data_IF_974653862417
#
_entry.id   IF_974653862417
#
_cell.length_a   1.000
_cell.length_b   1.000
_cell.length_c   1.000
_cell.angle_alpha   90.00
_cell.angle_beta   90.00
_cell.angle_gamma   90.00
#
_symmetry.space_group_name_H-M   'P 1'
#
loop_
_entity.id
_entity.type
_entity.pdbx_description
1 polymer ?
#
# COMPACT_ATOMS: atom_id res chain seq x y z
N UNK A 1 -40.87 -7.91 -1.44
CA UNK A 1 -40.48 -7.01 -0.71
C UNK A 1 -40.38 -5.53 -1.00
N UNK A 2 -39.92 -4.84 -2.29
CA UNK A 2 -40.45 -3.46 -2.94
C UNK A 2 -41.93 -3.18 -3.19
N UNK A 3 -42.47 -4.13 -3.18
CA UNK A 3 -43.80 -4.07 -3.24
C UNK A 3 -44.79 -2.97 -2.31
N UNK A 4 -44.32 -3.82 -0.59
CA UNK A 4 -44.35 -3.61 0.64
C UNK A 4 -43.62 -2.92 1.74
N UNK A 5 -42.62 -2.31 0.54
CA UNK A 5 -41.61 -1.75 1.43
C UNK A 5 -41.69 -0.33 2.31
N UNK A 6 -43.21 0.16 2.63
CA UNK A 6 -44.05 0.49 3.59
C UNK A 6 -44.13 -0.05 4.43
N UNK A 7 -44.38 -1.30 4.62
CA UNK A 7 -44.48 -2.04 6.16
C UNK A 7 -42.69 -2.08 6.92
N UNK A 8 -41.89 -1.51 6.18
CA UNK A 8 -40.78 -1.59 7.02
C UNK A 8 -40.16 0.12 7.35
N UNK A 9 -41.07 0.94 7.16
CA UNK A 9 -40.90 2.42 8.14
C UNK A 9 -42.47 2.16 9.00
N UNK A 10 -43.28 0.60 9.14
CA UNK A 10 -43.63 0.47 10.28
C UNK A 10 -43.24 -0.33 11.37
N UNK A 11 -42.22 -1.50 11.17
CA UNK A 11 -41.54 -2.44 11.88
C UNK A 11 -40.20 -2.12 11.72
N UNK A 12 -39.03 -1.36 12.08
CA UNK A 12 -37.77 -1.50 11.83
C UNK A 12 -37.03 -3.16 11.96
N UNK A 13 -37.53 -4.18 12.49
CA UNK A 13 -37.18 -5.58 12.57
C UNK A 13 -37.38 -5.62 11.28
N UNK A 14 -38.03 -5.75 10.59
CA UNK A 14 -38.78 -6.48 9.54
C UNK A 14 -37.35 -6.50 8.39
N UNK A 15 -36.69 -5.01 8.40
CA UNK A 15 -35.23 -4.74 7.67
C UNK A 15 -34.28 -5.91 8.05
N UNK A 16 -33.81 -6.33 9.05
CA UNK A 16 -33.22 -7.18 9.69
C UNK A 16 -33.93 -8.30 8.77
N UNK A 17 -35.21 -8.82 9.51
CA UNK A 17 -35.56 -10.22 8.70
C UNK A 17 -36.14 -10.45 7.23
N UNK A 18 -35.69 -9.33 6.11
CA UNK A 18 -35.45 -9.39 4.82
C UNK A 18 -34.47 -9.76 4.62
N UNK A 19 -33.15 -8.67 5.01
CA UNK A 19 -31.86 -8.80 4.88
C UNK A 19 -31.42 -10.51 5.25
N UNK A 20 -31.77 -11.23 6.27
CA UNK A 20 -31.29 -12.87 6.79
C UNK A 20 -32.30 -13.49 5.42
N UNK A 21 -33.12 -13.25 4.59
CA UNK A 21 -33.62 -13.82 3.60
C UNK A 21 -33.06 -13.85 1.87
N UNK A 22 -32.39 -12.45 2.05
CA UNK A 22 -31.98 -12.28 0.74
C UNK A 22 -30.46 -12.27 0.27
N UNK A 23 -29.79 -12.86 -0.57
CA UNK A 23 -28.68 -12.99 -1.21
C UNK A 23 -27.80 -11.48 -1.01
N UNK A 24 -26.51 -11.73 -1.11
CA UNK A 24 -25.51 -10.74 -0.73
C UNK A 24 -25.94 -9.69 -2.59
N UNK A 25 -25.89 -10.26 -3.20
CA UNK A 25 -26.13 -10.26 -4.94
C UNK A 25 -27.55 -8.80 -4.81
N UNK A 26 -28.35 -9.39 -4.11
CA UNK A 26 -29.77 -8.76 -3.88
C UNK A 26 -29.56 -7.85 -3.16
N UNK A 27 -29.19 -7.44 -2.06
CA UNK A 27 -28.63 -6.14 -1.36
C UNK A 27 -28.33 -5.13 -2.04
N UNK A 28 -28.05 -5.49 -2.95
CA UNK A 28 -28.06 -3.64 -3.84
C UNK A 28 -29.71 -3.30 -4.29
N UNK A 29 -30.03 -4.29 -4.86
CA UNK A 29 -31.63 -3.83 -5.36
C UNK A 29 -32.60 -3.67 -3.90
N UNK A 30 -32.45 -3.90 -2.36
CA UNK A 30 -32.96 -3.59 -1.22
C UNK A 30 -33.11 -1.95 -1.31
N UNK A 31 -31.51 -1.73 -1.15
CA UNK A 31 -30.61 -0.45 -1.08
C UNK A 31 -31.47 0.56 -1.95
N UNK A 32 -31.71 0.26 -3.49
CA UNK A 32 -32.12 1.01 -3.99
C UNK A 32 -33.68 1.57 -4.17
N UNK A 33 -34.23 0.49 -2.92
CA UNK A 33 -35.56 0.41 -2.96
C UNK A 33 -36.06 1.59 -2.33
N UNK A 34 -37.26 1.83 -1.59
CA UNK A 34 -37.75 3.04 -1.08
C UNK A 34 -37.59 2.60 0.89
N UNK A 35 -37.07 1.38 1.14
CA UNK A 35 -36.53 0.80 2.51
C UNK A 35 -35.72 1.58 2.66
N UNK A 36 -35.41 1.72 4.25
CA UNK A 36 -34.58 3.10 4.60
C UNK A 36 -33.79 1.39 4.92
N UNK A 37 -32.11 1.49 4.60
CA UNK A 37 -31.56 0.26 5.34
C UNK A 37 -30.27 0.94 6.30
N UNK A 38 -30.56 1.12 7.14
CA UNK A 38 -29.04 1.81 8.07
C UNK A 38 -27.39 1.40 7.65
N UNK A 39 -26.59 1.98 7.87
CA UNK A 39 -25.17 1.53 7.75
C UNK A 39 -24.69 0.24 8.74
N UNK A 40 -25.60 0.15 10.12
CA UNK A 40 -25.33 -0.77 11.19
C UNK A 40 -25.68 -1.89 10.49
N UNK A 41 -27.11 -1.99 10.01
CA UNK A 41 -27.80 -3.64 9.40
C UNK A 41 -26.58 -3.91 8.26
N UNK A 42 -26.37 -3.16 7.76
CA UNK A 42 -25.42 -3.28 6.13
C UNK A 42 -24.35 -4.25 6.91
N UNK A 43 -23.59 -3.43 7.85
CA UNK A 43 -22.24 -3.93 8.33
C UNK A 43 -22.04 -5.26 8.74
N UNK A 44 -23.38 -5.40 9.84
CA UNK A 44 -23.92 -6.54 10.45
C UNK A 44 -24.13 -7.62 9.45
N UNK A 45 -25.36 -7.46 8.35
CA UNK A 45 -25.27 -8.39 7.35
C UNK A 45 -23.80 -9.02 6.71
N UNK A 46 -23.20 -8.50 6.22
CA UNK A 46 -21.85 -8.71 5.77
C UNK A 46 -21.29 -9.30 6.65
N UNK A 47 -21.16 -9.05 8.01
CA UNK A 47 -20.28 -10.19 8.81
C UNK A 47 -20.74 -11.38 8.99
N UNK A 48 -22.04 -11.06 8.65
CA UNK A 48 -23.03 -12.71 8.80
C UNK A 48 -22.20 -13.35 7.79
N UNK A 49 -22.56 -12.77 6.19
CA UNK A 49 -22.50 -13.08 4.89
C UNK A 49 -20.63 -13.95 4.91
N UNK A 50 -19.82 -13.08 5.27
CA UNK A 50 -18.84 -13.41 4.88
C UNK A 50 -17.64 -14.33 6.20
N UNK A 51 -18.25 -15.25 6.14
CA UNK A 51 -17.32 -16.24 7.24
C UNK A 51 -16.79 -17.23 6.56
N UNK A 52 -16.47 -17.56 5.27
CA UNK A 52 -15.72 -18.51 4.72
C UNK A 52 -14.66 -17.92 3.48
N UNK A 53 -14.24 -18.28 2.57
CA UNK A 53 -13.28 -18.48 1.71
C UNK A 53 -14.34 -17.37 0.91
N UNK A 54 -13.47 -16.31 -0.06
CA UNK A 54 -14.45 -15.53 -0.75
C UNK A 54 -13.70 -15.89 -2.58
N UNK A 55 -15.00 -16.33 -2.80
CA UNK A 55 -14.68 -16.72 -4.11
C UNK A 55 -14.99 -15.24 -5.08
N UNK A 56 -14.36 -16.00 -6.21
CA UNK A 56 -14.44 -15.20 -7.46
C UNK A 56 -15.67 -14.37 -7.47
N UNK A 57 -16.82 -15.00 -7.37
CA UNK A 57 -18.53 -14.08 -8.17
C UNK A 57 -18.65 -13.54 -6.67
N UNK A 58 -18.89 -13.69 -5.42
CA UNK A 58 -18.59 -12.89 -4.07
C UNK A 58 -17.63 -11.86 -4.13
N UNK A 59 -16.54 -12.03 -4.40
CA UNK A 59 -15.50 -10.66 -4.40
C UNK A 59 -16.22 -9.64 -5.14
N UNK A 60 -16.93 -10.18 -6.26
CA UNK A 60 -17.27 -9.22 -7.30
C UNK A 60 -18.54 -8.60 -6.64
N UNK A 61 -19.15 -8.92 -6.33
CA UNK A 61 -20.20 -8.69 -5.30
C UNK A 61 -20.18 -7.81 -4.57
N UNK A 62 -18.78 -8.32 -3.40
CA UNK A 62 -19.00 -7.23 -2.58
C UNK A 62 -18.07 -5.82 -2.80
N UNK A 63 -16.97 -5.77 -3.28
CA UNK A 63 -16.23 -4.80 -4.34
C UNK A 63 -17.40 -3.88 -5.12
N UNK A 64 -18.63 -4.15 -5.34
CA UNK A 64 -19.76 -3.12 -6.15
C UNK A 64 -20.24 -2.82 -4.68
N UNK A 65 -20.68 -3.65 -3.57
CA UNK A 65 -21.54 -3.45 -2.86
C UNK A 65 -20.71 -2.00 -2.16
N UNK A 66 -19.56 -2.38 -1.69
CA UNK A 66 -18.94 -1.75 -0.59
C UNK A 66 -18.37 0.07 -1.38
N UNK A 67 -18.11 -0.30 -2.65
CA UNK A 67 -17.87 0.88 -3.54
C UNK A 67 -19.12 1.83 -3.35
N UNK A 68 -20.65 1.01 -3.49
CA UNK A 68 -22.05 1.73 -3.41
C UNK A 68 -21.92 2.40 -2.01
N UNK A 69 -21.71 1.62 -0.65
CA UNK A 69 -21.85 1.93 0.45
C UNK A 69 -21.05 2.96 0.75
N UNK A 70 -19.84 2.95 0.33
CA UNK A 70 -19.47 4.06 0.31
C UNK A 70 -19.22 5.21 -0.34
N UNK A 71 -19.63 4.98 -1.47
CA UNK A 71 -20.44 6.52 -2.18
C UNK A 71 -21.34 7.10 -1.62
N UNK A 72 -22.64 6.36 -1.01
CA UNK A 72 -23.86 6.56 -0.14
C UNK A 72 -23.33 7.59 1.15
N UNK A 73 -22.57 6.69 2.18
CA UNK A 73 -22.44 7.49 3.16
C UNK A 73 -21.54 8.47 3.05
N UNK A 74 -20.72 8.88 2.21
CA UNK A 74 -19.47 9.85 1.78
C UNK A 74 -20.17 11.26 1.26
N UNK A 75 -21.76 10.58 0.99
CA UNK A 75 -22.99 11.92 0.61
C UNK A 75 -23.79 12.54 1.85
N UNK A 76 -24.16 11.59 3.10
CA UNK A 76 -24.40 12.00 4.10
C UNK A 76 -23.69 12.89 4.74
N UNK A 77 -24.43 13.83 5.23
CA UNK A 77 -23.39 15.04 5.86
C UNK A 77 -23.93 14.91 7.40
N UNK A 78 -24.61 13.47 7.74
CA UNK A 78 -24.79 13.63 9.21
C UNK A 78 -24.22 12.53 10.40
N UNK A 79 -23.71 13.33 11.16
CA UNK A 79 -23.14 12.88 12.10
C UNK A 79 -23.54 11.74 12.89
N UNK A 80 -23.19 10.74 13.00
CA UNK A 80 -23.86 9.55 13.48
C UNK A 80 -23.97 9.82 15.25
N UNK A 81 -25.24 9.21 15.89
CA UNK A 81 -25.42 9.46 17.33
C UNK A 81 -24.28 8.53 17.97
N UNK A 82 -23.47 8.56 19.34
CA UNK A 82 -22.81 8.23 20.04
C UNK A 82 -22.73 6.51 19.85
N UNK A 83 -23.62 6.23 20.24
CA UNK A 83 -24.17 4.28 20.28
C UNK A 83 -23.31 4.11 19.16
N UNK A 84 -24.49 4.50 17.70
CA UNK A 84 -24.53 3.86 16.66
C UNK A 84 -22.98 3.97 15.92
N UNK A 85 -22.46 4.85 16.25
CA UNK A 85 -20.96 5.23 15.82
C UNK A 85 -20.15 4.58 16.29
N UNK A 86 -20.23 4.37 17.13
CA UNK A 86 -19.22 3.45 17.99
C UNK A 86 -19.44 1.93 17.44
N UNK A 87 -20.74 1.55 17.36
CA UNK A 87 -21.01 0.23 16.90
C UNK A 87 -20.66 0.05 15.27
N UNK A 88 -20.74 0.94 14.43
CA UNK A 88 -20.73 1.36 13.05
C UNK A 88 -18.91 0.95 12.85
N UNK A 89 -18.43 1.77 14.06
CA UNK A 89 -17.01 1.35 13.63
C UNK A 89 -16.49 0.59 14.00
N UNK A 90 -16.85 -0.66 15.00
CA UNK A 90 -15.75 -1.42 16.05
C UNK A 90 -16.53 -2.67 14.48
N UNK A 91 -17.90 -2.58 14.19
CA UNK A 91 -17.98 -3.63 13.10
C UNK A 91 -17.56 -3.13 11.67
N UNK A 92 -17.17 -2.25 11.16
CA UNK A 92 -16.79 -2.63 10.05
C UNK A 92 -14.92 -2.68 10.30
N UNK A 93 -14.26 -2.26 11.75
CA UNK A 93 -12.67 -2.81 11.97
C UNK A 93 -12.81 -4.61 11.71
N UNK A 94 -14.24 -5.14 12.58
CA UNK A 94 -14.11 -6.76 12.99
C UNK A 94 -14.14 -7.39 11.29
N UNK A 95 -15.09 -6.72 10.34
CA UNK A 95 -15.52 -6.99 8.56
C UNK A 95 -14.25 -6.80 8.21
N UNK A 96 -13.18 -5.55 8.13
CA UNK A 96 -11.78 -5.67 7.73
C UNK A 96 -10.99 -6.25 8.11
N UNK A 97 -10.86 -7.32 9.41
CA UNK A 97 -10.19 -8.39 9.78
C UNK A 97 -10.41 -9.43 9.34
N UNK A 98 -11.97 -9.51 8.98
CA UNK A 98 -12.60 -11.36 8.35
C UNK A 98 -11.94 -11.09 7.29
N UNK A 99 -12.37 -9.91 6.33
CA UNK A 99 -11.68 -10.00 4.86
C UNK A 99 -10.25 -9.99 4.49
N UNK A 100 -9.97 -9.33 5.56
CA UNK A 100 -8.15 -9.33 5.39
C UNK A 100 -7.64 -11.00 5.92
N UNK A 101 -8.72 -11.40 6.27
CA UNK A 101 -8.21 -13.14 6.44
C UNK A 101 -8.40 -14.44 5.89
N UNK A 102 -9.66 -13.90 4.82
CA UNK A 102 -10.14 -14.77 3.58
C UNK A 102 -9.23 -14.38 2.34
N UNK A 103 -9.03 -13.24 2.40
CA UNK A 103 -8.03 -12.51 1.33
C UNK A 103 -6.95 -12.43 1.07
N UNK A 104 -6.00 -13.62 1.02
CA UNK A 104 -4.97 -14.35 1.04
C UNK A 104 -4.53 -13.79 -0.65
N UNK A 105 -5.17 -14.01 -1.37
CA UNK A 105 -4.87 -14.43 -2.83
C UNK A 105 -4.23 -12.57 -3.22
N UNK A 106 -3.61 -12.28 -4.29
CA UNK A 106 -2.83 -10.81 -4.56
C UNK A 106 -4.19 -10.63 -5.10
N UNK A 107 -4.59 -11.32 -6.22
CA UNK A 107 -5.98 -10.73 -7.25
C UNK A 107 -6.77 -10.06 -6.55
N UNK A 108 -7.03 -10.37 -5.23
CA UNK A 108 -8.37 -9.84 -4.46
C UNK A 108 -7.89 -8.37 -3.61
N UNK A 109 -6.81 -7.84 -3.86
CA UNK A 109 -5.97 -7.03 -2.97
C UNK A 109 -7.29 -5.32 -3.08
N UNK A 110 -7.61 -5.35 -3.54
CA UNK A 110 -9.07 -4.27 -3.55
C UNK A 110 -9.97 -4.17 -2.67
N UNK A 111 -10.52 -5.91 -2.63
CA UNK A 111 -11.34 -5.75 -1.73
C UNK A 111 -11.27 -5.27 -0.30
N UNK A 112 -9.56 -5.57 0.59
CA UNK A 112 -9.20 -4.73 1.86
C UNK A 112 -9.25 -3.82 1.68
N UNK A 113 -8.66 -2.94 0.76
CA UNK A 113 -8.34 -1.48 0.46
C UNK A 113 -9.50 -0.74 0.60
N UNK A 114 -11.13 -1.50 -0.32
CA UNK A 114 -12.47 -0.74 -0.31
C UNK A 114 -12.54 -0.82 1.31
N UNK A 115 -12.65 -1.57 1.91
CA UNK A 115 -13.00 -1.90 3.61
C UNK A 115 -12.22 -0.73 4.13
N UNK A 116 -11.03 -0.79 4.16
CA UNK A 116 -10.07 -0.05 4.77
C UNK A 116 -10.81 1.27 4.93
N UNK A 117 -10.71 1.85 3.52
CA UNK A 117 -11.89 3.17 3.09
C UNK A 117 -13.16 3.10 3.78
N UNK A 118 -13.56 2.25 3.93
CA UNK A 118 -15.30 2.55 4.98
C UNK A 118 -14.43 2.60 5.83
N UNK A 119 -14.05 1.83 6.75
CA UNK A 119 -13.20 2.43 7.83
C UNK A 119 -12.68 3.85 8.27
N UNK A 120 -12.47 3.91 7.16
CA UNK A 120 -11.73 5.60 7.35
C UNK A 120 -12.98 6.86 7.10
N UNK A 121 -13.54 6.35 6.32
CA UNK A 121 -14.78 7.19 6.24
C UNK A 121 -15.83 7.40 8.00
N UNK A 122 -16.30 5.79 7.89
CA UNK A 122 -17.11 5.74 9.41
C UNK A 122 -16.32 6.48 10.52
N UNK A 123 -14.89 6.18 10.71
CA UNK A 123 -13.96 7.09 11.52
C UNK A 123 -13.64 8.33 11.92
N UNK A 124 -13.71 9.01 10.30
CA UNK A 124 -14.27 10.47 10.03
C UNK A 124 -15.28 11.13 10.61
N UNK A 125 -16.21 10.55 10.13
CA UNK A 125 -18.05 11.30 10.47
C UNK A 125 -18.07 10.70 12.16
N UNK A 126 -17.63 9.53 12.57
CA UNK A 126 -17.58 9.70 14.19
C UNK A 126 -16.79 10.19 15.10
N UNK A 127 -16.01 10.80 14.58
CA UNK A 127 -14.48 11.81 15.08
C UNK A 127 -14.73 13.20 15.25
N UNK A 128 -16.32 13.50 14.73
CA UNK A 128 -16.32 15.12 14.56
C UNK A 128 -16.77 15.70 15.97
N UNK A 129 -16.97 14.87 17.31
CA UNK A 129 -17.27 15.14 18.59
C UNK A 129 -16.27 14.54 19.57
N UNK A 130 -15.66 15.72 20.82
CA UNK A 130 -14.58 15.45 21.75
C UNK A 130 -14.41 15.20 22.55
N UNK A 131 -15.64 13.60 22.81
CA UNK A 131 -16.05 13.23 23.90
C UNK A 131 -14.71 11.92 24.06
N UNK A 132 -14.27 12.23 25.66
CA UNK A 132 -12.52 11.39 25.98
C UNK A 132 -12.65 9.88 25.21
N UNK A 133 -13.96 9.66 26.00
CA UNK A 133 -14.73 7.85 25.18
C UNK A 133 -14.54 7.86 23.54
N UNK A 134 -15.04 8.45 22.79
CA UNK A 134 -14.89 8.85 21.34
C UNK A 134 -13.04 8.55 21.32
N UNK A 135 -12.67 9.30 21.31
CA UNK A 135 -11.04 9.47 21.69
C UNK A 135 -10.29 8.28 21.56
N UNK A 136 -10.59 7.44 22.82
CA UNK A 136 -10.23 5.96 23.28
C UNK A 136 -10.82 5.21 21.84
N UNK A 137 -12.27 5.64 21.76
CA UNK A 137 -12.24 4.05 20.50
C UNK A 137 -11.80 4.39 19.88
N UNK A 138 -11.62 5.60 19.22
CA UNK A 138 -10.68 5.96 17.93
C UNK A 138 -9.30 5.44 17.80
N UNK A 139 -8.81 5.57 18.77
CA UNK A 139 -7.55 4.93 19.00
C UNK A 139 -7.17 3.83 18.87
N UNK A 140 -7.93 2.74 19.39
CA UNK A 140 -8.08 1.67 19.38
C UNK A 140 -8.65 0.95 18.11
N UNK A 141 -9.50 1.55 17.69
CA UNK A 141 -9.71 1.35 16.24
C UNK A 141 -8.67 1.72 15.00
N UNK A 142 -7.98 2.59 15.54
CA UNK A 142 -6.69 3.08 14.63
C UNK A 142 -5.70 1.53 14.77
N UNK A 143 -5.01 1.55 15.93
CA UNK A 143 -4.44 0.24 16.22
C UNK A 143 -4.76 -1.09 15.59
N UNK A 144 -5.91 -1.39 15.90
CA UNK A 144 -6.59 -2.57 15.45
C UNK A 144 -6.62 -2.59 13.84
N UNK A 145 -6.29 -1.80 13.36
CA UNK A 145 -7.15 -1.64 11.86
C UNK A 145 -5.56 -1.20 11.18
N UNK A 146 -4.09 -0.83 11.83
CA UNK A 146 -2.79 -0.83 11.37
C UNK A 146 -2.61 -2.47 11.57
N UNK A 147 -2.67 -2.81 12.73
CA UNK A 147 -2.36 -4.27 12.89
C UNK A 147 -2.49 -5.33 11.81
N UNK A 148 -4.20 -5.31 11.62
CA UNK A 148 -4.47 -6.09 10.82
C UNK A 148 -4.56 -6.24 9.28
N UNK A 149 -4.07 -4.54 9.28
CA UNK A 149 -3.83 -4.49 7.02
C UNK A 149 -1.79 -4.95 6.97
N UNK A 150 -1.42 -4.29 8.01
CA UNK A 150 0.16 -5.20 8.28
C UNK A 150 0.43 -6.32 8.21
N UNK A 151 -0.72 -7.43 8.99
CA UNK A 151 -1.23 -8.80 8.97
C UNK A 151 -1.30 -9.51 7.70
N UNK A 152 -2.29 -9.11 7.25
CA UNK A 152 -3.04 -9.04 6.54
C UNK A 152 -1.71 -8.78 4.55
N UNK A 153 -0.81 -7.96 4.85
CA UNK A 153 -0.06 -7.39 3.80
C UNK A 153 0.87 -8.31 3.83
N UNK A 154 1.40 -8.48 5.14
CA UNK A 154 2.33 -9.71 5.39
C UNK A 154 2.29 -11.20 4.60
N UNK A 155 1.17 -11.53 4.83
CA UNK A 155 0.45 -12.69 4.39
C UNK A 155 0.08 -13.19 2.43
N UNK A 156 -0.43 -11.63 2.13
CA UNK A 156 -0.40 -11.76 1.31
C UNK A 156 0.69 -11.43 0.02
N UNK A 157 1.59 -10.62 0.47
CA UNK A 157 2.38 -10.42 -0.33
C UNK A 157 3.67 -10.66 0.58
N UNK A 158 3.93 -12.23 0.69
CA UNK A 158 5.12 -12.81 1.27
C UNK A 158 6.23 -13.29 0.78
N UNK A 159 6.28 -12.96 -0.49
CA UNK A 159 7.18 -13.25 -1.83
C UNK A 159 8.25 -12.36 -2.01
N UNK A 160 8.89 -12.25 -1.88
CA UNK A 160 10.09 -11.27 -2.08
C UNK A 160 9.41 -10.75 -3.59
N UNK A 161 9.88 -8.94 -3.64
CA UNK A 161 9.65 -8.12 -4.61
C UNK A 161 9.70 -8.38 -6.08
N UNK A 162 11.12 -8.83 -6.06
CA UNK A 162 10.80 -9.24 -7.48
C UNK A 162 10.88 -10.69 -7.46
N UNK A 163 10.43 -11.66 -9.04
CA UNK A 163 10.58 -12.97 -9.07
C UNK A 163 11.93 -13.80 -9.18
N UNK A 164 11.27 -14.32 -8.40
CA UNK A 164 13.49 -15.29 -7.73
C UNK A 164 13.50 -15.82 -9.14
N UNK A 165 13.01 -16.46 -10.43
CA UNK A 165 13.46 -16.95 -11.62
C UNK A 165 13.51 -15.85 -12.94
N UNK A 166 12.85 -14.36 -12.70
CA UNK A 166 12.71 -13.73 -13.19
C UNK A 166 13.03 -11.86 -12.46
N UNK A 167 14.53 -11.32 -12.28
CA UNK A 167 14.34 -10.22 -11.28
C UNK A 167 14.06 -9.19 -11.94
N UNK A 168 13.74 -9.28 -13.39
CA UNK A 168 13.46 -7.84 -14.24
C UNK A 168 11.75 -7.83 -13.93
N UNK A 169 11.03 -8.69 -13.46
CA UNK A 169 9.57 -8.57 -13.30
C UNK A 169 8.94 -8.59 -11.36
N UNK A 170 7.95 -8.00 -10.68
CA UNK A 170 7.75 -7.75 -9.88
C UNK A 170 7.18 -9.66 -9.64
N UNK A 171 7.46 -10.02 -8.58
CA UNK A 171 6.52 -11.48 -8.12
C UNK A 171 5.22 -11.29 -8.11
N UNK A 172 4.54 -9.87 -8.05
CA UNK A 172 2.85 -9.53 -7.92
C UNK A 172 3.03 -8.19 -8.99
N UNK A 173 2.85 -8.43 -10.46
CA UNK A 173 2.56 -7.26 -11.11
C UNK A 173 2.22 -5.99 -9.96
N UNK A 174 0.97 -5.89 -9.79
CA UNK A 174 0.50 -4.61 -9.29
C UNK A 174 0.83 -4.74 -7.48
N UNK A 175 1.96 -5.65 -6.99
CA UNK A 175 1.89 -5.05 -5.90
C UNK A 175 2.45 -3.58 -5.12
N UNK A 176 3.00 -2.63 -5.96
CA UNK A 176 3.08 -1.54 -5.66
C UNK A 176 2.54 -0.44 -5.84
N UNK A 177 1.38 -1.17 -6.48
CA UNK A 177 0.04 -0.11 -6.92
C UNK A 177 -0.88 -0.42 -5.24
N UNK A 178 -0.93 -1.37 -4.80
CA UNK A 178 -1.17 -1.55 -3.32
C UNK A 178 -0.47 -1.18 -2.23
N UNK A 179 0.53 -0.82 -2.65
CA UNK A 179 1.83 0.26 -1.67
C UNK A 179 1.45 1.25 -1.50
N UNK A 180 1.11 2.05 -3.13
CA UNK A 180 0.63 3.17 -3.10
C UNK A 180 -0.64 3.35 -2.67
N UNK A 181 -2.03 2.86 -2.71
CA UNK A 181 -2.99 2.58 -2.57
C UNK A 181 -3.11 2.79 -0.31
N UNK A 182 -2.46 1.61 -0.28
CA UNK A 182 -2.19 2.01 1.48
C UNK A 182 -1.45 3.15 1.66
N UNK A 183 -0.66 3.78 1.26
CA UNK A 183 0.15 5.31 1.84
C UNK A 183 -0.97 6.36 1.64
N UNK A 184 -1.59 6.47 0.82
CA UNK A 184 -2.46 7.41 0.31
C UNK A 184 -3.70 7.56 1.13
N UNK A 185 -4.23 6.48 2.00
CA UNK A 185 -4.99 6.88 2.92
C UNK A 185 -4.60 7.46 4.10
N UNK A 186 -5.95 8.31 4.40
CA UNK A 186 -5.68 9.38 5.61
C UNK A 186 -6.59 9.09 6.53
N UNK A 187 -6.24 9.41 7.95
CA UNK A 187 -7.32 8.94 8.75
C UNK A 187 -7.53 10.87 9.18
N UNK A 188 -8.82 11.05 10.26
CA UNK A 188 -9.20 12.28 10.76
C UNK A 188 -8.58 12.81 11.98
N UNK A 189 -7.46 11.98 12.19
CA UNK A 189 -6.25 12.88 13.31
C UNK A 189 -4.97 12.55 12.46
N UNK A 190 -4.60 13.82 12.46
CA UNK A 190 -3.04 13.87 11.35
C UNK A 190 -2.18 12.64 12.39
N UNK A 191 -1.60 12.92 13.69
CA UNK A 191 -1.01 11.65 14.06
C UNK A 191 -1.07 10.20 13.30
N UNK A 192 -2.51 10.08 13.60
CA UNK A 192 -3.28 8.21 12.80
C UNK A 192 -2.31 8.44 11.76
N UNK A 193 -2.63 9.34 10.48
CA UNK A 193 -2.16 9.35 9.07
C UNK A 193 -0.80 9.65 9.51
N UNK A 194 0.46 10.23 9.98
CA UNK A 194 1.41 10.33 10.33
C UNK A 194 2.28 8.95 11.12
N UNK A 195 1.53 8.16 11.77
CA UNK A 195 1.84 6.94 12.24
C UNK A 195 1.50 5.86 11.31
N UNK A 196 0.09 6.12 10.59
CA UNK A 196 -0.08 4.98 9.13
C UNK A 196 0.96 5.02 8.05
N UNK A 197 1.28 5.95 8.00
CA UNK A 197 2.35 6.30 6.67
C UNK A 197 4.26 5.81 6.78
N UNK A 198 4.13 6.59 8.60
CA UNK A 198 5.82 5.97 8.33
C UNK A 198 5.48 4.55 9.02
N UNK A 199 5.14 3.63 9.22
CA UNK A 199 5.04 2.49 10.15
C UNK A 199 5.12 1.84 8.17
N UNK A 200 3.85 1.88 7.63
CA UNK A 200 3.93 1.21 6.32
C UNK A 200 5.27 1.75 5.26
N UNK A 201 6.04 2.61 5.39
CA UNK A 201 6.91 3.39 4.72
C UNK A 201 7.94 2.27 4.75
N UNK A 202 8.03 2.56 6.83
CA UNK A 202 9.33 1.69 7.65
C UNK A 202 8.91 -0.21 6.54
N UNK A 203 7.86 -0.52 6.90
CA UNK A 203 7.33 -1.96 6.64
C UNK A 203 8.11 -2.13 4.48
N UNK A 204 8.01 -1.05 4.00
CA UNK A 204 8.10 -1.05 2.47
C UNK A 204 9.72 -1.10 2.41
N UNK A 205 10.30 -0.28 3.20
CA UNK A 205 11.77 -0.37 3.01
C UNK A 205 12.36 -1.37 3.62
N UNK A 206 12.14 -1.75 4.79
CA UNK A 206 12.49 -3.27 5.20
C UNK A 206 12.44 -4.16 4.45
N UNK A 207 11.30 -4.49 3.24
CA UNK A 207 10.96 -5.45 2.28
C UNK A 207 11.31 -5.49 1.18
N UNK A 208 12.05 -3.91 0.79
CA UNK A 208 12.94 -3.57 -0.65
C UNK A 208 14.56 -4.08 -0.11
N UNK A 209 15.25 -3.63 0.87
CA UNK A 209 16.28 -3.83 1.98
C UNK A 209 16.56 -5.45 1.96
N UNK A 210 15.41 -6.71 1.66
CA UNK A 210 15.45 -7.83 1.73
C UNK A 210 16.25 -8.46 0.40
N UNK A 211 15.97 -7.20 -0.75
CA UNK A 211 16.19 -8.05 -2.10
C UNK A 211 17.41 -7.37 -2.27
N UNK A 212 18.68 -8.12 -3.11
CA UNK A 212 19.72 -8.14 -3.14
C UNK A 212 20.29 -6.22 -3.29
N UNK A 213 21.56 -5.89 -3.46
CA UNK A 213 21.43 -4.63 -4.04
C UNK A 213 21.52 -4.33 -5.58
N UNK A 214 21.88 -5.03 -6.59
CA UNK A 214 21.07 -5.04 -7.52
C UNK A 214 20.03 -4.68 -8.19
N UNK A 215 19.53 -5.69 -7.17
CA UNK A 215 17.78 -5.98 -7.59
C UNK A 215 17.00 -4.62 -6.86
N UNK A 216 17.59 -3.87 -5.66
CA UNK A 216 17.41 -2.86 -5.10
C UNK A 216 17.14 -1.44 -6.28
N UNK A 217 17.87 -1.52 -7.01
CA UNK A 217 18.54 -0.38 -7.87
C UNK A 217 17.45 -0.56 -9.28
N UNK A 218 17.62 -2.18 -9.75
CA UNK A 218 16.74 -2.41 -11.08
C UNK A 218 15.15 -2.36 -10.41
N UNK A 219 14.35 -2.19 -8.90
CA UNK A 219 13.25 -1.85 -8.92
C UNK A 219 13.03 -0.09 -8.83
N UNK A 220 13.86 0.34 -8.45
CA UNK A 220 14.21 2.05 -8.60
C UNK A 220 14.16 2.45 -9.99
N UNK A 221 14.99 2.28 -10.86
CA UNK A 221 14.75 2.39 -11.91
C UNK A 221 13.77 1.89 -13.30
N UNK A 222 13.24 0.67 -13.20
CA UNK A 222 11.84 0.27 -13.76
C UNK A 222 10.45 0.89 -12.63
N UNK A 223 10.99 1.45 -11.50
CA UNK A 223 9.26 1.99 -10.82
C UNK A 223 9.71 3.27 -11.49
N UNK A 224 10.89 4.16 -11.22
CA UNK A 224 10.73 5.32 -11.82
C UNK A 224 10.17 5.60 -12.87
N UNK A 225 10.56 4.87 -14.04
CA UNK A 225 10.06 4.87 -15.37
C UNK A 225 8.12 4.82 -15.81
N UNK A 226 7.77 3.98 -14.34
CA UNK A 226 6.10 4.15 -14.92
C UNK A 226 5.57 4.61 -14.16
N UNK A 227 6.29 5.20 -12.77
CA UNK A 227 5.37 5.59 -11.40
C UNK A 227 6.06 6.71 -10.72
N UNK A 228 6.62 7.42 -11.41
CA UNK A 228 7.05 9.20 -11.04
C UNK A 228 5.79 9.82 -10.03
N UNK A 229 4.46 10.11 -11.05
CA UNK A 229 3.55 10.02 -10.76
C UNK A 229 2.23 9.62 -9.83
N UNK A 230 2.86 8.84 -9.63
CA UNK A 230 1.69 8.22 -8.62
C UNK A 230 1.77 8.00 -7.42
N UNK A 231 2.86 8.01 -6.68
CA UNK A 231 3.19 8.19 -4.99
C UNK A 231 5.02 8.69 -4.40
N UNK A 232 5.11 10.14 -4.60
CA UNK A 232 6.54 10.47 -4.99
C UNK A 232 7.18 9.65 -3.52
N UNK A 233 6.61 9.60 -2.33
CA UNK A 233 6.99 9.07 -0.84
C UNK A 233 7.97 7.96 -1.32
N UNK A 234 7.11 6.89 -1.77
CA UNK A 234 7.60 5.36 -2.76
C UNK A 234 8.65 5.53 -3.07
N UNK A 235 8.65 6.86 -4.26
CA UNK A 235 9.88 7.20 -5.17
C UNK A 235 11.14 7.24 -4.22
N UNK A 236 10.95 8.83 -3.56
CA UNK A 236 12.18 8.91 -2.62
C UNK A 236 12.57 7.53 -1.50
N UNK A 237 11.91 6.27 -1.19
CA UNK A 237 12.27 5.52 -0.32
C UNK A 237 13.29 4.60 -1.06
N UNK A 238 12.71 4.45 -2.39
CA UNK A 238 12.73 3.25 -3.14
C UNK A 238 14.53 4.26 -3.83
N UNK A 239 14.26 5.35 -4.07
CA UNK A 239 15.62 6.26 -4.51
C UNK A 239 16.85 5.88 -3.18
N UNK A 240 16.37 6.35 -1.91
CA UNK A 240 17.55 6.24 -0.78
C UNK A 240 18.39 4.38 -0.67
N UNK A 241 17.46 4.07 -0.70
CA UNK A 241 17.64 2.44 -0.84
C UNK A 241 18.54 2.05 -2.27
N UNK A 242 18.30 2.48 -3.06
CA UNK A 242 18.89 2.26 -4.80
C UNK A 242 20.30 3.01 -4.15
N UNK A 243 20.39 4.17 -3.31
CA UNK A 243 21.55 5.12 -3.57
C UNK A 243 22.49 4.41 -2.55
N UNK A 244 22.12 4.00 -1.50
CA UNK A 244 22.69 3.29 -0.32
C UNK A 244 23.13 1.81 -0.92
N UNK A 245 22.14 1.04 -1.84
CA UNK A 245 22.65 -0.25 -2.34
C UNK A 245 23.77 -0.08 -3.39
N UNK A 246 24.36 1.46 -3.80
CA UNK A 246 25.21 1.54 -5.00
C UNK A 246 26.55 1.85 -4.41
N UNK A 247 26.60 2.92 -3.14
CA UNK A 247 27.47 3.03 -1.98
C UNK A 247 27.93 1.34 -1.71
N UNK A 248 27.41 0.05 -1.48
CA UNK A 248 27.33 -1.09 -0.68
C UNK A 248 28.23 -1.40 -2.21
N UNK A 249 27.75 -1.88 -3.47
CA UNK A 249 28.46 -2.24 -4.35
C UNK A 249 29.29 -1.82 -4.92
N UNK A 250 29.60 -0.23 -4.91
CA UNK A 250 31.47 0.35 -4.61
C UNK A 250 32.60 0.16 -4.21
N UNK A 251 31.98 -0.15 -2.76
CA UNK A 251 33.02 -0.80 -1.54
C UNK A 251 33.63 -2.28 -2.49
N UNK A 252 32.99 -2.70 -3.26
CA UNK A 252 33.50 -3.93 -3.77
C UNK A 252 35.01 -3.85 -4.36
N UNK A 253 36.48 -4.13 -4.06
CA UNK A 253 37.21 -3.35 -4.88
C UNK A 253 37.83 -4.54 -5.90
N UNK A 254 36.72 -5.38 -6.29
CA UNK A 254 36.79 -6.28 -7.57
C UNK A 254 36.08 -5.30 -8.61
N UNK A 255 35.01 -5.13 -8.61
CA UNK A 255 34.43 -3.87 -9.58
C UNK A 255 33.32 -4.66 -10.47
N UNK A 256 33.40 -5.65 -9.91
CA UNK A 256 32.36 -6.90 -10.79
C UNK A 256 30.83 -6.54 -10.18
N UNK A 257 30.28 -5.89 -9.29
CA UNK A 257 29.23 -5.68 -9.12
C UNK A 257 28.98 -4.41 -9.75
N UNK A 258 29.34 -3.57 -9.99
CA UNK A 258 28.99 -2.06 -10.68
C UNK A 258 29.01 -2.45 -12.18
N UNK A 259 29.63 -3.35 -12.84
CA UNK A 259 29.98 -4.14 -13.94
C UNK A 259 28.15 -4.98 -14.18
N UNK A 260 27.88 -5.29 -13.42
CA UNK A 260 26.65 -6.00 -13.49
C UNK A 260 25.65 -5.36 -13.77
N UNK A 261 25.85 -4.68 -12.41
CA UNK A 261 24.61 -3.50 -12.36
C UNK A 261 24.75 -2.54 -13.98
N UNK A 262 25.29 -2.17 -14.57
CA UNK A 262 25.26 -1.56 -15.87
C UNK A 262 25.32 -2.21 -16.67
N UNK A 263 25.18 -3.92 -16.80
CA UNK A 263 24.70 -4.73 -17.31
C UNK A 263 23.37 -5.07 -17.73
N UNK A 264 22.89 -4.86 -16.38
CA UNK A 264 21.33 -5.69 -16.27
C UNK A 264 20.50 -4.11 -16.32
N UNK A 265 20.80 -3.15 -15.90
CA UNK A 265 19.96 -1.97 -15.28
C UNK A 265 20.69 -0.89 -16.37
N UNK A 266 20.13 -0.24 -16.93
CA UNK A 266 20.11 1.30 -17.46
C UNK A 266 20.62 2.36 -16.62
N UNK A 267 21.20 2.04 -15.56
CA UNK A 267 20.97 3.47 -14.65
C UNK A 267 21.51 4.72 -14.99
N UNK A 268 22.57 4.56 -15.99
CA UNK A 268 22.57 5.66 -16.81
C UNK A 268 21.92 6.79 -17.31
N UNK A 269 20.31 6.43 -17.09
CA UNK A 269 19.25 7.51 -16.75
C UNK A 269 19.29 8.29 -15.96
N UNK A 270 19.60 7.71 -14.85
CA UNK A 270 19.75 8.48 -13.49
C UNK A 270 20.83 8.57 -12.78
N UNK A 271 20.86 10.18 -13.90
CA UNK A 271 22.56 10.63 -12.86
C UNK A 271 22.66 10.98 -11.28
N UNK A 272 21.62 10.65 -10.65
CA UNK A 272 21.92 10.27 -9.07
C UNK A 272 22.39 9.26 -8.71
N UNK A 273 21.92 8.22 -9.59
CA UNK A 273 22.96 6.92 -9.02
C UNK A 273 24.52 7.13 -9.97
N UNK A 274 24.65 7.35 -10.99
CA UNK A 274 25.97 7.44 -11.54
C UNK A 274 26.93 8.37 -10.90
N UNK A 275 25.88 9.96 -10.08
CA UNK A 275 27.12 10.31 -9.21
C UNK A 275 27.35 10.20 -8.25
N UNK A 276 26.88 9.19 -7.50
CA UNK A 276 27.01 7.66 -6.31
C UNK A 276 28.22 7.25 -6.93
N UNK A 277 28.01 6.10 -8.09
CA UNK A 277 29.08 5.42 -8.52
C UNK A 277 30.26 6.42 -8.33
N UNK A 278 30.76 7.31 -9.01
CA UNK A 278 31.42 7.86 -9.26
C UNK A 278 32.02 8.14 -8.25
N UNK A 279 31.68 8.81 -6.78
CA UNK A 279 32.08 9.64 -5.66
C UNK A 279 32.38 8.71 -4.95
N UNK A 280 31.89 7.25 -4.96
CA UNK A 280 31.95 6.41 -3.88
C UNK A 280 33.47 5.25 -4.12
N UNK A 281 33.52 5.14 -5.73
CA UNK A 281 34.13 4.44 -6.31
C UNK A 281 35.48 5.05 -6.87
N UNK A 282 35.26 6.20 -6.46
CA UNK A 282 36.88 7.00 -6.32
C UNK A 282 37.75 6.72 -5.25
N UNK A 283 39.55 7.03 -5.44
CA UNK A 283 40.50 5.93 -5.09
C UNK A 283 40.66 7.07 -3.81
N UNK A 284 40.55 6.22 -2.55
CA UNK A 284 40.80 7.38 -1.24
C UNK A 284 42.20 6.26 -0.88
N UNK A 285 43.82 7.86 -0.16
CA UNK A 285 44.54 6.51 0.39
C UNK A 285 44.33 7.96 1.89
N UNK A 286 44.47 6.73 3.12
CA UNK A 286 44.28 7.39 4.06
C UNK A 286 43.24 7.90 4.49
N UNK A 287 41.71 7.82 3.65
CA UNK A 287 40.94 8.64 4.07
C UNK A 287 40.27 9.39 3.19
N UNK A 288 41.83 10.45 2.14
CA UNK A 288 41.45 10.80 1.50
C UNK A 288 41.30 10.91 -0.08
N UNK A 289 40.47 11.67 -0.77
CA UNK A 289 40.78 11.31 -2.52
C UNK A 289 42.14 11.57 -2.74
N UNK A 290 42.60 10.66 -4.00
CA UNK A 290 43.76 10.98 -4.33
C UNK A 290 44.15 11.97 -5.20
N UNK A 291 45.28 13.05 -4.89
CA UNK A 291 45.20 14.51 -5.49
C UNK A 291 46.72 14.23 -6.03
N UNK A 292 46.75 14.59 -7.04
CA UNK A 292 47.88 14.55 -8.99
C UNK A 292 47.63 13.94 -9.78
N UNK A 293 47.71 14.19 -11.04
CA UNK A 293 47.53 14.65 -12.07
C UNK A 293 47.92 12.95 -12.78
N UNK A 294 49.72 12.26 -12.02
CA UNK A 294 49.47 10.80 -12.95
C UNK A 294 48.93 10.30 -11.84
N UNK A 295 48.45 10.23 -10.41
CA UNK A 295 47.71 9.38 -9.84
C UNK A 295 46.15 8.56 -10.07
N UNK A 296 45.86 10.00 -10.13
CA UNK A 296 44.46 9.75 -11.34
C UNK A 296 44.71 9.36 -12.47
N UNK A 297 45.08 9.84 -13.53
CA UNK A 297 45.61 8.97 -14.74
C UNK A 297 45.93 7.30 -14.79
N UNK A 298 46.88 7.42 -13.88
CA UNK A 298 47.08 5.69 -13.35
C UNK A 298 45.67 4.71 -12.80
N UNK A 299 44.87 5.76 -11.75
CA UNK A 299 43.89 5.11 -11.17
C UNK A 299 42.86 5.13 -12.63
N UNK A 300 42.32 6.02 -13.54
CA UNK A 300 41.42 5.78 -14.63
C UNK A 300 42.40 5.10 -15.45
N UNK A 301 42.93 5.12 -15.55
CA UNK A 301 43.67 3.51 -17.15
C UNK A 301 43.68 2.23 -16.13
N UNK A 302 43.28 1.87 -14.76
CA UNK A 302 43.25 0.79 -13.80
C UNK A 302 41.83 0.72 -13.86
N UNK A 303 41.33 1.57 -14.03
CA UNK A 303 39.57 1.62 -13.31
C UNK A 303 38.53 0.92 -14.52
N UNK A 304 38.36 -0.34 -14.05
CA UNK A 304 37.33 -1.15 -14.99
C UNK A 304 36.23 -0.25 -15.41
N UNK A 305 35.90 0.49 -15.14
CA UNK A 305 34.40 1.32 -14.97
C UNK A 305 34.72 2.67 -15.98
N UNK A 306 36.04 3.00 -15.86
CA UNK A 306 36.33 4.22 -16.64
C UNK A 306 35.57 4.72 -18.08
N UNK A 307 36.15 3.61 -18.92
CA UNK A 307 35.66 3.62 -20.21
C UNK A 307 34.13 4.00 -20.35
N UNK A 308 33.08 3.07 -19.66
CA UNK A 308 32.13 2.67 -19.73
C UNK A 308 31.37 4.30 -19.04
N UNK A 309 32.13 4.97 -17.98
CA UNK A 309 31.72 5.89 -17.21
C UNK A 309 32.15 7.18 -18.56
N UNK A 310 32.94 7.30 -19.17
CA UNK A 310 33.53 8.87 -20.46
C UNK A 310 32.79 8.45 -21.13
N UNK A 311 32.37 6.94 -21.71
CA UNK A 311 31.19 6.77 -23.13
C UNK A 311 30.17 7.08 -22.47
N UNK A 312 29.42 7.41 -21.29
CA UNK A 312 27.96 7.80 -20.90
C UNK A 312 28.04 9.11 -20.80
N UNK A 313 29.77 9.64 -20.02
CA UNK A 313 29.21 11.53 -20.00
C UNK A 313 29.59 12.16 -21.43
N UNK A 314 30.38 11.50 -22.24
CA UNK A 314 30.48 11.94 -24.01
C UNK A 314 29.24 11.89 -24.69
N UNK A 315 27.82 10.97 -24.16
CA UNK A 315 27.19 10.92 -24.89
C UNK A 315 25.58 11.94 -24.37
N UNK A 316 25.73 12.61 -22.91
CA UNK A 316 24.86 13.06 -22.21
C UNK A 316 25.13 15.05 -23.15
#
# INVERSE_FOLDING_TARGET
>A
MKEHAYLAAIDRLLVHSWMCLIRVDDLMSLMSSPVRVELLDILHYLQFSIRSAITQPMYKVLINLISHVIKRESHQNNSFDDKNGECCLKTAVMLLGSVCNFTKDPNYSDLPLHFLELVCLIAKVYGHNDSQTRQQIQEESFWETLETMRKWRRNTFSNKLLNEWNHLHFSVPHEIKVWSNILTVSFSHEEHTKNWRSTFMKDFEGKLKKENYVNQIGIYCTTMEKASNTCPSLCSTMEKCALEAVARICQDKSGEGVLKLLKIHNITKFLKLMSVVVVESWPKVNGEYIQGEDSIFEYLMNWPMAKTIFQLAGKL
#
